data_IF_140384495662
#
_entry.id   IF_140384495662
#
_cell.length_a   1.000
_cell.length_b   1.000
_cell.length_c   1.000
_cell.angle_alpha   90.00
_cell.angle_beta   90.00
_cell.angle_gamma   90.00
#
_symmetry.space_group_name_H-M   'P 1'
#
loop_
_entity.id
_entity.type
_entity.pdbx_description
1 polymer ?
#
# COMPACT_ATOMS: atom_id res chain seq x y z
N UNK A 1 24.16 -7.47 -16.89
CA UNK A 1 25.00 -7.05 -15.54
C UNK A 1 26.30 -7.34 -15.96
N UNK A 2 26.80 -8.84 -14.99
CA UNK A 2 28.04 -9.25 -15.02
C UNK A 2 28.84 -9.30 -15.99
N UNK A 3 28.45 -9.61 -17.38
CA UNK A 3 28.93 -9.50 -18.62
C UNK A 3 29.49 -8.02 -18.95
N UNK A 4 29.60 -6.83 -17.76
CA UNK A 4 30.02 -5.70 -18.59
C UNK A 4 29.31 -4.84 -19.61
N UNK A 5 28.12 -5.28 -20.07
CA UNK A 5 27.74 -4.71 -21.34
C UNK A 5 26.86 -3.87 -21.26
N UNK A 6 26.62 -3.46 -19.81
CA UNK A 6 25.13 -2.53 -19.44
C UNK A 6 25.96 -1.28 -18.96
N UNK A 7 25.52 -0.19 -19.45
CA UNK A 7 26.50 0.87 -18.86
C UNK A 7 25.46 1.70 -17.62
N UNK A 8 24.02 1.08 -17.86
CA UNK A 8 23.36 2.00 -17.10
C UNK A 8 21.85 0.67 -17.09
N UNK A 9 20.75 0.42 -16.07
CA UNK A 9 19.76 -0.47 -15.81
C UNK A 9 18.72 0.56 -15.28
N UNK A 10 17.68 0.73 -15.73
CA UNK A 10 16.41 1.24 -14.80
C UNK A 10 15.54 0.29 -14.72
N UNK A 11 15.10 0.74 -13.03
CA UNK A 11 14.74 -0.51 -12.67
C UNK A 11 13.04 -0.17 -11.40
N UNK A 12 11.99 -0.98 -11.48
CA UNK A 12 11.39 -1.07 -10.33
C UNK A 12 11.96 -1.13 -9.00
N UNK A 13 11.33 -1.52 -7.88
CA UNK A 13 11.91 -1.79 -6.58
C UNK A 13 12.31 -3.40 -6.99
N UNK A 14 12.00 -4.16 -7.85
CA UNK A 14 11.81 -5.36 -8.05
C UNK A 14 13.83 -5.68 -8.09
N UNK A 15 14.82 -4.71 -8.10
CA UNK A 15 15.94 -4.80 -8.07
C UNK A 15 16.56 -4.70 -6.20
N UNK A 16 15.54 -4.22 -5.93
CA UNK A 16 15.48 -3.90 -4.30
C UNK A 16 16.08 -5.29 -3.73
N UNK A 17 15.82 -6.45 -4.15
CA UNK A 17 15.61 -7.85 -3.16
C UNK A 17 17.21 -8.38 -3.27
N UNK A 18 18.04 -9.10 -2.50
CA UNK A 18 19.45 -9.53 -2.39
C UNK A 18 19.76 -10.52 -3.56
N UNK A 19 19.27 -9.73 -4.44
CA UNK A 19 20.55 -10.46 -6.08
C UNK A 19 21.89 -9.83 -6.16
N UNK A 20 23.01 -10.21 -6.17
CA UNK A 20 24.14 -9.90 -6.27
C UNK A 20 24.21 -9.42 -8.18
N UNK A 21 24.20 -8.51 -8.35
CA UNK A 21 24.08 -7.76 -10.02
C UNK A 21 25.44 -7.60 -10.38
N UNK A 22 26.49 -7.80 -9.98
CA UNK A 22 28.07 -7.69 -10.18
C UNK A 22 28.34 -6.03 -9.86
N UNK A 23 29.65 -5.37 -10.53
CA UNK A 23 30.02 -4.11 -10.28
C UNK A 23 28.77 -3.26 -10.87
N UNK A 24 28.24 -2.77 -9.66
CA UNK A 24 27.59 -1.11 -9.84
C UNK A 24 28.32 -0.28 -9.14
N UNK A 25 28.41 0.77 -10.02
CA UNK A 25 28.98 1.75 -9.10
C UNK A 25 28.31 2.79 -8.46
N UNK A 26 27.36 3.19 -8.95
CA UNK A 26 26.45 4.10 -8.37
C UNK A 26 24.82 3.68 -9.02
N UNK A 27 23.73 3.67 -7.19
CA UNK A 27 22.60 3.77 -7.93
C UNK A 27 21.99 4.94 -7.35
N UNK A 28 20.94 5.66 -8.35
CA UNK A 28 20.52 6.69 -8.30
C UNK A 28 18.90 6.36 -7.98
N UNK A 29 17.89 6.82 -6.85
CA UNK A 29 16.96 6.62 -6.32
C UNK A 29 16.26 7.99 -7.19
N UNK A 30 15.41 7.62 -8.04
CA UNK A 30 14.46 8.66 -8.14
C UNK A 30 13.18 8.82 -7.63
N UNK A 31 12.94 9.77 -6.87
CA UNK A 31 11.33 9.83 -5.75
C UNK A 31 12.12 9.70 -4.27
N UNK A 32 11.26 9.72 -3.48
CA UNK A 32 11.64 9.68 -2.25
C UNK A 32 11.89 8.30 -1.69
N UNK A 33 12.75 7.77 -1.05
CA UNK A 33 12.55 6.56 -0.62
C UNK A 33 11.40 6.52 0.75
N UNK A 34 10.99 5.80 1.17
CA UNK A 34 9.78 5.61 2.00
C UNK A 34 10.18 4.52 3.32
N UNK A 35 11.42 4.73 3.76
CA UNK A 35 12.33 4.41 4.78
C UNK A 35 13.80 3.82 4.35
N UNK A 36 14.62 4.82 5.69
CA UNK A 36 16.04 4.67 5.75
C UNK A 36 16.34 3.28 5.37
N UNK A 37 15.92 2.35 5.84
CA UNK A 37 16.70 0.63 5.97
C UNK A 37 16.37 0.09 4.42
N UNK A 38 15.16 0.37 3.67
CA UNK A 38 15.24 0.65 2.09
C UNK A 38 15.86 1.26 1.05
N UNK A 39 16.25 2.59 1.67
CA UNK A 39 17.41 3.20 0.83
C UNK A 39 18.78 2.86 1.39
N UNK A 40 19.23 2.54 2.67
CA UNK A 40 20.00 1.44 2.39
C UNK A 40 20.19 -0.13 1.70
N UNK A 41 19.32 -0.32 1.78
CA UNK A 41 19.58 -1.82 0.82
C UNK A 41 19.70 -1.32 -1.01
N UNK A 42 18.89 -0.39 -0.82
CA UNK A 42 19.78 -0.01 -2.57
C UNK A 42 20.74 0.60 -2.45
N UNK A 43 21.21 1.58 -1.87
CA UNK A 43 22.61 1.74 -1.88
C UNK A 43 23.62 0.63 -1.66
N UNK A 44 23.20 -0.03 -1.09
CA UNK A 44 24.03 -1.02 -0.89
C UNK A 44 24.55 -1.86 -1.83
N UNK A 45 23.88 -1.67 -3.34
CA UNK A 45 23.80 -2.33 -4.66
C UNK A 45 25.12 -1.66 -4.92
N UNK A 46 25.52 -0.68 -4.66
CA UNK A 46 26.57 0.14 -5.07
C UNK A 46 28.20 -0.26 -4.20
N UNK A 47 29.35 -0.57 -5.37
CA UNK A 47 30.24 -0.66 -4.88
C UNK A 47 29.95 -1.96 -3.78
N UNK A 48 29.87 -2.84 -4.06
CA UNK A 48 29.17 -4.39 -3.17
C UNK A 48 31.04 -4.72 -3.08
N UNK A 49 31.83 -4.19 -2.41
CA UNK A 49 33.43 -4.67 -1.88
C UNK A 49 33.34 -4.03 -0.63
N UNK A 50 34.83 -4.26 0.02
CA UNK A 50 35.28 -3.97 1.39
C UNK A 50 35.63 -3.16 1.57
N UNK A 51 36.36 -2.61 0.56
CA UNK A 51 37.12 -1.39 0.59
C UNK A 51 36.26 -0.29 -0.19
N UNK A 52 35.67 -0.43 -0.77
CA UNK A 52 35.09 0.79 -1.19
C UNK A 52 33.41 1.51 -0.94
N UNK A 53 33.23 2.81 -0.37
CA UNK A 53 32.06 3.16 -0.14
C UNK A 53 30.89 2.91 -1.13
N UNK A 54 29.30 2.51 -0.72
CA UNK A 54 28.89 2.20 -1.63
C UNK A 54 27.98 4.22 -1.91
N UNK A 55 27.60 4.22 -3.07
CA UNK A 55 27.71 5.72 -3.56
C UNK A 55 26.11 5.39 -3.87
N UNK A 56 25.26 6.70 -3.38
CA UNK A 56 23.94 6.87 -3.73
C UNK A 56 23.41 8.24 -3.91
N UNK A 57 22.63 8.61 -5.07
CA UNK A 57 22.22 9.86 -5.93
C UNK A 57 20.56 9.64 -5.42
N UNK A 58 20.15 10.70 -4.52
CA UNK A 58 18.53 10.91 -4.06
C UNK A 58 17.82 11.75 -5.26
N UNK A 59 16.93 11.74 -6.34
CA UNK A 59 16.09 12.50 -7.02
C UNK A 59 14.49 12.79 -6.79
N UNK A 60 14.34 13.83 -5.67
CA UNK A 60 13.62 14.68 -5.26
C UNK A 60 12.23 14.56 -6.32
N UNK A 61 10.92 14.51 -6.72
CA UNK A 61 10.25 14.20 -8.03
C UNK A 61 9.51 15.61 -7.33
N UNK A 62 9.38 16.06 -6.05
CA UNK A 62 8.55 17.43 -5.64
C UNK A 62 9.22 17.67 -4.80
N UNK A 63 8.73 19.18 -3.85
CA UNK A 63 8.83 19.98 -2.97
C UNK A 63 8.77 19.37 -1.54
N UNK A 64 7.72 18.06 -1.58
CA UNK A 64 7.17 17.45 -0.09
C UNK A 64 8.73 16.12 -0.36
N UNK A 65 9.02 15.45 -1.38
CA UNK A 65 9.78 14.44 -1.53
C UNK A 65 11.66 14.75 -1.43
N UNK A 66 11.78 15.94 -1.12
CA UNK A 66 13.18 16.57 -0.60
C UNK A 66 13.03 16.56 1.27
N UNK A 67 12.12 17.05 1.42
CA UNK A 67 12.13 17.07 3.02
C UNK A 67 12.11 15.13 3.53
N UNK A 68 11.03 14.39 2.31
CA UNK A 68 11.91 13.07 2.88
C UNK A 68 12.84 12.55 2.43
N UNK A 69 13.59 12.91 1.19
CA UNK A 69 15.08 12.65 1.04
C UNK A 69 15.80 13.06 2.23
N UNK A 70 15.39 14.58 3.14
CA UNK A 70 16.53 14.71 3.52
C UNK A 70 16.23 14.11 5.22
N UNK A 71 15.10 13.97 5.62
CA UNK A 71 14.77 13.32 6.53
C UNK A 71 15.45 11.33 6.42
N UNK A 72 15.67 11.17 5.36
CA UNK A 72 15.91 9.64 5.11
C UNK A 72 17.58 10.07 5.54
N UNK A 73 18.49 10.53 4.57
CA UNK A 73 19.87 10.90 4.92
C UNK A 73 20.27 11.12 6.09
N UNK A 74 19.39 11.88 7.15
CA UNK A 74 19.58 12.22 8.41
C UNK A 74 19.09 11.07 9.24
N UNK A 75 18.54 10.11 9.03
CA UNK A 75 18.47 9.04 9.44
C UNK A 75 19.43 7.67 9.07
N UNK A 76 19.67 7.65 7.62
CA UNK A 76 21.08 6.86 7.93
C UNK A 76 22.21 7.48 8.67
N UNK A 77 22.57 9.00 8.78
CA UNK A 77 23.52 9.75 9.23
C UNK A 77 23.69 9.19 11.03
N UNK A 78 22.36 8.87 11.47
CA UNK A 78 22.09 8.78 12.89
C UNK A 78 22.06 7.24 13.28
N UNK A 79 22.49 6.46 12.36
CA UNK A 79 22.57 4.92 12.35
C UNK A 79 20.65 4.79 12.70
N UNK A 80 19.59 5.47 12.04
CA UNK A 80 18.28 5.15 12.35
C UNK A 80 17.60 4.31 11.73
N UNK A 81 17.59 2.72 11.69
CA UNK A 81 17.18 2.49 10.54
C UNK A 81 15.60 2.20 10.96
N UNK A 82 14.44 1.73 10.51
CA UNK A 82 13.61 1.89 10.13
C UNK A 82 12.75 0.31 10.75
N UNK A 83 13.15 -0.09 11.90
CA UNK A 83 12.81 -1.25 12.85
C UNK A 83 11.99 -1.18 13.59
N UNK A 84 10.66 -1.88 12.61
CA UNK A 84 9.65 -2.02 13.56
C UNK A 84 9.27 -2.78 14.85
N UNK A 85 8.11 -2.44 16.14
CA UNK A 85 8.52 -3.22 17.43
C UNK A 85 8.46 -4.70 16.64
N UNK A 86 8.68 -5.49 17.44
CA UNK A 86 8.99 -7.43 17.62
C UNK A 86 7.01 -7.29 17.53
N UNK A 87 6.61 -7.77 16.14
CA UNK A 87 5.46 -8.07 16.39
C UNK A 87 5.46 -10.11 16.58
N UNK A 88 4.34 -9.84 17.48
CA UNK A 88 4.24 -11.16 18.08
C UNK A 88 2.67 -11.88 17.62
N UNK A 89 2.86 -13.09 17.42
CA UNK A 89 1.07 -13.87 17.29
C UNK A 89 0.43 -13.99 16.39
N UNK A 90 1.16 -13.42 14.74
CA UNK A 90 0.44 -13.23 13.74
C UNK A 90 0.08 -14.09 13.31
N UNK A 91 -1.28 -14.26 13.63
CA UNK A 91 -2.10 -15.83 12.70
C UNK A 91 -2.33 -16.12 11.17
N UNK A 92 -1.75 -14.70 10.46
CA UNK A 92 -2.06 -14.72 9.09
C UNK A 92 -0.54 -15.75 8.67
N UNK A 93 0.07 -15.22 9.05
CA UNK A 93 1.70 -16.21 9.48
C UNK A 93 1.84 -17.45 9.44
N UNK A 94 0.78 -18.21 10.99
CA UNK A 94 1.25 -19.17 11.21
C UNK A 94 -0.29 -20.02 10.12
N UNK A 95 -0.99 -19.29 9.67
CA UNK A 95 -2.16 -20.38 8.54
C UNK A 95 -0.93 -20.28 7.53
N UNK A 96 -0.46 -19.88 7.11
CA UNK A 96 0.40 -19.78 5.91
C UNK A 96 1.53 -20.90 6.17
N UNK A 97 2.14 -20.99 7.29
CA UNK A 97 2.95 -22.32 8.41
C UNK A 97 1.95 -23.58 7.89
N UNK A 98 1.19 -23.44 8.97
CA UNK A 98 0.37 -24.88 8.66
C UNK A 98 -0.21 -25.23 7.46
N UNK A 99 -0.40 -24.15 6.60
CA UNK A 99 -0.46 -24.99 5.42
C UNK A 99 0.47 -26.00 4.34
N UNK A 100 1.90 -24.85 4.60
CA UNK A 100 3.10 -25.09 4.52
C UNK A 100 3.63 -26.60 4.60
N UNK A 101 2.88 -26.75 5.99
CA UNK A 101 3.32 -27.90 6.57
C UNK A 101 2.40 -29.36 6.31
N UNK A 102 1.31 -28.63 5.94
CA UNK A 102 0.44 -29.82 5.32
C UNK A 102 0.69 -30.16 4.01
N UNK A 103 1.33 -29.29 3.32
CA UNK A 103 1.51 -29.54 1.89
C UNK A 103 3.33 -30.49 1.83
N UNK A 104 4.06 -30.94 3.18
CA UNK A 104 4.91 -31.47 3.29
C UNK A 104 4.93 -32.97 3.67
N UNK A 105 4.20 -33.20 4.69
CA UNK A 105 3.62 -34.18 5.06
C UNK A 105 3.00 -34.15 6.09
N UNK A 106 1.73 -35.00 5.99
CA UNK A 106 1.07 -35.26 7.25
C UNK A 106 1.49 -34.72 8.61
N UNK A 107 0.59 -34.32 9.31
CA UNK A 107 1.24 -33.71 10.88
C UNK A 107 -0.16 -33.69 12.17
N UNK A 108 0.10 -34.18 12.95
CA UNK A 108 -0.73 -33.77 13.85
C UNK A 108 -0.80 -32.70 14.60
N UNK A 109 -2.08 -31.92 15.04
CA UNK A 109 -2.18 -30.76 15.49
C UNK A 109 -1.40 -30.70 17.23
N UNK A 110 -1.25 -31.41 18.12
CA UNK A 110 -0.53 -31.43 18.97
C UNK A 110 1.17 -31.15 18.83
N UNK A 111 1.52 -32.25 17.98
CA UNK A 111 2.74 -31.61 17.67
C UNK A 111 3.32 -30.32 16.90
N UNK A 112 2.32 -30.42 16.41
CA UNK A 112 2.68 -28.62 15.22
C UNK A 112 2.81 -27.20 16.39
N UNK A 113 1.17 -27.90 17.51
CA UNK A 113 1.42 -26.75 18.29
C UNK A 113 2.57 -26.62 19.06
N UNK A 114 2.99 -27.74 19.54
CA UNK A 114 4.65 -27.98 20.35
C UNK A 114 5.75 -27.12 19.57
N UNK A 115 5.86 -27.58 18.42
CA UNK A 115 6.93 -26.93 17.46
C UNK A 115 6.65 -25.79 17.46
N UNK A 116 5.91 -25.27 16.70
CA UNK A 116 5.31 -23.72 16.80
C UNK A 116 5.51 -22.48 18.07
N UNK A 117 5.29 -22.86 19.16
CA UNK A 117 5.51 -22.16 20.55
C UNK A 117 7.49 -22.42 20.46
N UNK A 118 8.03 -23.42 20.16
CA UNK A 118 9.30 -22.92 19.87
C UNK A 118 10.07 -21.60 19.87
N UNK A 119 9.50 -21.27 18.38
CA UNK A 119 9.77 -19.85 17.77
C UNK A 119 9.31 -18.51 18.38
N UNK A 120 10.40 -17.65 18.77
CA UNK A 120 9.95 -16.64 19.55
C UNK A 120 8.75 -15.16 19.65
N UNK A 121 8.35 -15.58 18.17
CA UNK A 121 6.80 -14.89 17.86
C UNK A 121 5.77 -15.83 18.46
N UNK A 122 5.53 -16.91 18.97
CA UNK A 122 4.43 -17.72 18.73
C UNK A 122 4.65 -18.54 20.49
N UNK A 123 5.54 -17.85 21.27
CA UNK A 123 5.79 -18.17 22.79
C UNK A 123 4.41 -18.12 23.27
N UNK A 124 3.87 -16.87 23.66
CA UNK A 124 2.52 -16.31 23.96
C UNK A 124 1.50 -17.18 23.25
N UNK A 125 1.42 -17.89 22.12
CA UNK A 125 0.45 -18.53 21.33
C UNK A 125 -0.59 -19.31 22.21
N UNK A 126 -2.01 -19.15 21.93
CA UNK A 126 -2.98 -20.18 22.96
C UNK A 126 -3.39 -21.82 22.18
N UNK A 127 -3.41 -22.16 23.21
CA UNK A 127 -4.11 -23.64 22.09
C UNK A 127 -5.28 -22.77 21.34
N UNK A 128 -6.49 -22.40 21.85
CA UNK A 128 -7.45 -21.78 21.27
C UNK A 128 -7.22 -21.07 19.82
N UNK A 129 -6.63 -19.89 19.63
CA UNK A 129 -5.78 -19.31 18.81
C UNK A 129 -5.43 -20.42 18.01
N UNK A 130 -4.55 -21.37 18.00
CA UNK A 130 -3.94 -22.39 17.73
C UNK A 130 -5.14 -22.71 16.38
N UNK A 131 -5.44 -23.41 16.77
CA UNK A 131 -7.02 -24.17 16.82
C UNK A 131 -7.66 -23.74 15.97
N UNK A 132 -7.75 -22.03 15.75
CA UNK A 132 -8.77 -21.39 15.16
C UNK A 132 -8.24 -21.01 13.82
N UNK A 133 -6.92 -21.29 13.72
CA UNK A 133 -5.85 -21.22 12.57
C UNK A 133 -5.88 -22.58 11.85
N UNK A 134 -6.18 -23.76 12.97
CA UNK A 134 -6.37 -25.05 12.04
C UNK A 134 -7.62 -25.26 11.55
N UNK A 135 -9.07 -24.43 12.25
CA UNK A 135 -10.07 -24.09 11.55
C UNK A 135 -10.65 -23.55 10.17
N UNK A 136 -9.57 -22.21 10.67
CA UNK A 136 -9.84 -21.46 9.51
C UNK A 136 -9.13 -22.11 7.94
N UNK A 137 -7.98 -22.56 7.75
CA UNK A 137 -7.26 -23.11 7.33
C UNK A 137 -7.82 -24.36 6.87
N UNK A 138 -8.86 -25.20 7.46
CA UNK A 138 -9.47 -26.47 7.09
C UNK A 138 -10.90 -26.00 6.21
N UNK A 139 -11.24 -24.81 6.65
CA UNK A 139 -12.59 -24.76 5.83
C UNK A 139 -12.35 -22.78 5.34
N UNK A 140 -11.49 -22.34 5.74
CA UNK A 140 -11.88 -20.78 4.67
C UNK A 140 -12.49 -19.75 5.59
N UNK A 141 -12.77 -20.02 7.27
CA UNK A 141 -13.50 -19.14 7.76
C UNK A 141 -14.86 -19.36 7.86
N UNK A 142 -15.10 -18.65 8.71
CA UNK A 142 -16.88 -18.90 9.13
C UNK A 142 -18.27 -18.76 7.78
N UNK A 143 -17.56 -17.41 7.08
CA UNK A 143 -18.48 -17.33 5.92
C UNK A 143 -18.20 -18.53 4.64
N UNK A 144 -17.10 -19.19 4.82
CA UNK A 144 -17.07 -19.89 3.80
C UNK A 144 -17.03 -21.71 3.76
N UNK A 145 -17.17 -21.85 4.99
CA UNK A 145 -17.29 -23.16 6.01
C UNK A 145 -18.77 -24.34 4.79
N UNK A 146 -19.57 -23.64 4.49
CA UNK A 146 -20.17 -24.44 3.50
C UNK A 146 -19.66 -24.63 2.48
N UNK A 147 -18.32 -24.02 1.56
CA UNK A 147 -17.75 -24.67 0.53
C UNK A 147 -16.62 -25.33 0.19
N UNK A 148 -16.74 -26.80 0.27
CA UNK A 148 -15.62 -27.33 -0.05
C UNK A 148 -14.63 -27.21 -0.51
N UNK A 149 -14.64 -26.28 -1.57
CA UNK A 149 -13.37 -25.53 -2.39
C UNK A 149 -12.37 -24.79 -1.82
N UNK A 150 -12.65 -24.20 -0.69
CA UNK A 150 -12.09 -23.10 0.34
C UNK A 150 -11.58 -24.20 1.21
N UNK A 151 -11.66 -25.30 1.36
CA UNK A 151 -10.74 -26.51 2.37
C UNK A 151 -9.32 -26.72 1.68
N UNK A 152 -8.51 -25.95 2.68
CA UNK A 152 -7.12 -25.96 2.03
C UNK A 152 -6.09 -27.47 2.82
N UNK A 153 -6.53 -27.48 4.33
CA UNK A 153 -5.98 -29.31 4.60
C UNK A 153 -7.52 -30.27 5.43
N UNK A 154 -7.07 -30.92 5.27
CA UNK A 154 -8.50 -31.86 5.92
C UNK A 154 -7.74 -32.85 6.79
N UNK A 155 -8.48 -33.70 7.76
CA UNK A 155 -7.96 -34.64 8.48
C UNK A 155 -8.14 -35.43 8.10
N UNK A 156 -7.31 -37.06 8.51
CA UNK A 156 -7.34 -37.99 8.28
C UNK A 156 -7.92 -38.68 9.12
N UNK A 157 -8.18 -40.00 8.98
CA UNK A 157 -8.95 -41.16 9.78
C UNK A 157 -7.89 -41.43 11.22
N UNK A 158 -7.09 -41.28 11.02
CA UNK A 158 -6.15 -41.18 12.09
C UNK A 158 -5.17 -40.19 12.92
N UNK A 159 -6.54 -39.23 12.22
CA UNK A 159 -6.45 -37.85 12.93
C UNK A 159 -5.32 -36.93 12.93
N UNK A 160 -4.57 -36.89 11.52
CA UNK A 160 -3.70 -36.13 10.85
C UNK A 160 -3.91 -35.07 9.96
N UNK A 161 -3.67 -33.76 10.00
CA UNK A 161 -3.98 -32.76 9.26
C UNK A 161 -3.00 -32.85 7.53
N UNK A 162 -3.32 -33.01 6.47
CA UNK A 162 -3.22 -33.04 5.07
C UNK A 162 -3.48 -32.31 4.52
N UNK A 163 -2.73 -32.00 3.01
CA UNK A 163 -3.02 -31.38 2.02
C UNK A 163 -4.54 -31.66 1.63
N UNK A 164 -5.69 -31.22 1.33
CA UNK A 164 -7.16 -31.28 0.86
C UNK A 164 -6.91 -32.06 -0.80
N UNK A 165 -5.85 -30.87 -1.52
CA UNK A 165 -6.11 -31.72 -2.64
C UNK A 165 -4.86 -31.07 -3.18
N UNK A 166 -4.12 -32.09 -4.28
CA UNK A 166 -2.71 -31.58 -4.97
C UNK A 166 -2.30 -29.98 -5.43
N UNK A 167 -3.55 -29.97 -5.60
CA UNK A 167 -3.75 -28.26 -6.38
C UNK A 167 -3.01 -27.40 -5.67
N UNK A 168 -3.56 -27.84 -4.46
CA UNK A 168 -3.39 -26.93 -3.44
C UNK A 168 -1.69 -26.89 -2.71
N UNK A 169 -1.26 -28.12 -2.91
CA UNK A 169 0.17 -27.69 -2.73
C UNK A 169 1.02 -27.22 -4.10
N UNK A 170 0.79 -27.34 -5.14
CA UNK A 170 1.03 -26.79 -6.00
C UNK A 170 1.30 -24.86 -5.99
N UNK A 171 -0.19 -24.58 -5.78
CA UNK A 171 -0.41 -23.05 -5.62
C UNK A 171 0.49 -22.81 -4.15
N UNK A 172 1.17 -23.47 -3.25
CA UNK A 172 1.05 -22.65 -2.00
C UNK A 172 2.79 -22.83 -2.71
N UNK A 173 2.94 -23.75 -3.30
CA UNK A 173 4.34 -23.56 -3.94
C UNK A 173 5.02 -22.10 -4.58
N UNK A 174 4.19 -22.10 -5.55
CA UNK A 174 4.37 -21.10 -6.30
C UNK A 174 4.58 -19.78 -5.59
N UNK A 175 3.43 -19.55 -4.29
CA UNK A 175 3.24 -18.53 -4.07
C UNK A 175 3.85 -18.59 -2.17
N UNK A 176 4.99 -19.09 -2.55
CA UNK A 176 5.70 -18.85 -1.21
C UNK A 176 6.34 -18.01 -0.63
N UNK A 177 5.95 -17.38 0.38
CA UNK A 177 6.52 -16.20 1.05
C UNK A 177 5.96 -15.42 1.89
N UNK A 178 6.65 -14.07 2.30
CA UNK A 178 5.82 -12.97 2.28
C UNK A 178 5.31 -11.49 1.09
N UNK A 179 6.07 -12.01 -0.10
CA UNK A 179 5.53 -11.30 -0.81
C UNK A 179 4.84 -11.37 -1.87
N UNK A 180 3.29 -10.18 -1.25
CA UNK A 180 2.31 -11.02 -2.04
C UNK A 180 1.98 -9.70 -3.64
N UNK A 181 2.13 -10.24 -4.44
CA UNK A 181 1.78 -9.31 -5.60
C UNK A 181 0.61 -8.71 -5.53
N UNK A 182 0.40 -7.26 -6.39
CA UNK A 182 -0.37 -6.59 -6.36
C UNK A 182 -1.57 -7.03 -7.47
N UNK A 183 -2.84 -7.14 -6.70
CA UNK A 183 -3.46 -7.69 -7.21
C UNK A 183 -4.30 -7.07 -8.96
N UNK A 184 -3.79 -7.91 -9.51
CA UNK A 184 -4.02 -7.65 -11.20
C UNK A 184 -4.90 -8.87 -11.73
N UNK A 185 -5.99 -7.78 -12.40
CA UNK A 185 -6.81 -8.24 -13.44
C UNK A 185 -6.50 -8.47 -14.50
N UNK A 186 -6.97 -8.80 -15.04
CA UNK A 186 -6.60 -9.59 -17.02
C UNK A 186 -7.90 -9.21 -17.70
N UNK A 187 -7.02 -8.26 -18.71
CA UNK A 187 -7.53 -7.06 -19.40
C UNK A 187 -8.36 -7.76 -21.50
N UNK A 188 -9.66 -8.14 -21.33
CA UNK A 188 -10.17 -8.67 -21.99
C UNK A 188 -10.83 -7.80 -23.46
N UNK A 189 -10.37 -8.27 -24.70
CA UNK A 189 -10.69 -6.99 -25.44
C UNK A 189 -11.96 -8.16 -26.13
N UNK A 190 -13.31 -7.61 -25.88
CA UNK A 190 -14.37 -8.16 -26.61
C UNK A 190 -15.01 -7.29 -27.63
N UNK A 191 -15.82 -8.16 -28.61
CA UNK A 191 -16.26 -7.27 -29.55
C UNK A 191 -17.64 -6.47 -29.54
N UNK A 192 -16.91 -5.13 -29.31
CA UNK A 192 -18.07 -3.87 -29.14
C UNK A 192 -19.82 -4.36 -29.81
N UNK A 193 -20.60 -4.43 -28.97
CA UNK A 193 -22.15 -4.99 -29.76
C UNK A 193 -22.53 -3.46 -30.18
N UNK A 194 -22.03 -3.09 -31.40
CA UNK A 194 -22.86 -2.64 -31.85
C UNK A 194 -23.92 -2.60 -32.40
N UNK A 195 -25.54 -1.72 -31.50
CA UNK A 195 -26.72 -1.56 -32.12
C UNK A 195 -27.66 -2.74 -32.35
N UNK A 196 -27.70 -3.72 -30.97
CA UNK A 196 -29.59 -4.26 -30.65
C UNK A 196 -29.94 -3.89 -29.45
N UNK A 197 -30.93 -3.67 -30.09
CA UNK A 197 -31.91 -3.30 -28.77
C UNK A 197 -32.42 -4.61 -28.04
N UNK A 198 -32.28 -4.87 -26.68
CA UNK A 198 -32.58 -5.60 -25.75
C UNK A 198 -32.30 -6.78 -26.24
N UNK A 199 -30.69 -7.04 -25.40
CA UNK A 199 -30.66 -8.19 -24.56
C UNK A 199 -29.24 -7.72 -23.52
N UNK A 200 -29.99 -8.00 -22.51
CA UNK A 200 -29.45 -8.04 -21.12
C UNK A 200 -29.13 -9.48 -20.95
N UNK A 201 -27.77 -9.99 -21.71
CA UNK A 201 -27.17 -11.59 -21.74
C UNK A 201 -25.84 -11.08 -20.94
N UNK A 202 -25.41 -12.22 -20.24
CA UNK A 202 -24.18 -12.44 -19.84
C UNK A 202 -23.32 -12.14 -20.59
N UNK A 203 -22.02 -10.87 -20.22
CA UNK A 203 -20.91 -10.85 -21.60
C UNK A 203 -20.26 -12.38 -21.43
N UNK A 204 -20.31 -12.91 -23.09
CA UNK A 204 -19.50 -14.73 -23.22
C UNK A 204 -18.46 -14.15 -22.61
N UNK A 205 -18.12 -15.08 -22.14
CA UNK A 205 -16.87 -15.72 -21.60
C UNK A 205 -16.20 -16.10 -22.72
N UNK A 206 -15.11 -15.22 -23.36
CA UNK A 206 -14.59 -15.19 -24.19
C UNK A 206 -14.13 -13.94 -24.80
N UNK A 207 -12.59 -13.54 -25.37
CA UNK A 207 -12.00 -12.16 -25.79
C UNK A 207 -10.81 -12.68 -25.80
N UNK A 208 -10.04 -11.83 -26.57
CA UNK A 208 -8.63 -11.69 -26.83
C UNK A 208 -7.97 -11.09 -25.59
N UNK A 209 -6.76 -11.40 -24.98
CA UNK A 209 -6.05 -11.82 -23.51
C UNK A 209 -5.30 -10.30 -24.55
N UNK A 210 -5.25 -9.27 -23.29
CA UNK A 210 -4.43 -7.79 -23.70
C UNK A 210 -3.12 -7.45 -22.69
N UNK A 211 -3.23 -8.11 -22.03
CA UNK A 211 -2.63 -8.31 -20.58
C UNK A 211 -3.23 -8.02 -19.31
N UNK A 212 -2.26 -7.55 -18.06
CA UNK A 212 -2.94 -7.22 -17.02
C UNK A 212 -2.96 -5.81 -16.07
N UNK A 213 -3.53 -5.31 -15.57
CA UNK A 213 -3.73 -4.16 -15.30
C UNK A 213 -3.83 -4.12 -13.30
N UNK A 214 -3.45 -3.41 -12.64
CA UNK A 214 -3.85 -3.37 -11.79
C UNK A 214 -5.31 -3.21 -10.80
N UNK A 215 -5.85 -4.05 -10.24
CA UNK A 215 -7.22 -3.87 -9.85
C UNK A 215 -7.70 -2.49 -9.35
N UNK A 216 -6.72 -2.00 -8.58
CA UNK A 216 -7.11 -0.57 -8.04
C UNK A 216 -7.28 0.98 -9.47
N UNK A 217 -6.63 0.43 -10.46
CA UNK A 217 -6.66 1.13 -11.39
C UNK A 217 -8.61 0.92 -12.07
N UNK A 218 -8.79 0.13 -11.72
CA UNK A 218 -10.10 -0.39 -12.73
C UNK A 218 -11.05 -0.20 -11.48
N UNK A 219 -11.17 -0.15 -9.86
CA UNK A 219 -12.17 0.31 -8.99
C UNK A 219 -12.36 1.60 -9.27
N UNK A 220 -11.59 2.62 -10.05
CA UNK A 220 -11.96 3.89 -10.18
C UNK A 220 -12.44 4.20 -11.64
N UNK A 221 -12.78 3.05 -12.63
CA UNK A 221 -13.34 3.22 -13.10
C UNK A 221 -14.66 2.92 -13.04
N UNK A 222 -15.46 3.45 -13.66
CA UNK A 222 -17.42 3.38 -14.32
C UNK A 222 -17.73 2.50 -15.38
N UNK A 223 -18.35 1.64 -15.65
CA UNK A 223 -18.92 1.12 -16.90
C UNK A 223 -19.46 2.40 -18.16
N UNK A 224 -18.28 2.44 -19.24
CA UNK A 224 -18.12 3.48 -19.94
C UNK A 224 -17.02 4.43 -20.20
N UNK A 225 -16.50 4.21 -18.86
CA UNK A 225 -15.10 4.87 -19.00
C UNK A 225 -14.20 4.59 -20.03
N UNK A 226 -13.37 5.31 -20.39
CA UNK A 226 -12.05 5.11 -21.53
C UNK A 226 -10.81 4.83 -21.00
N UNK A 227 -10.11 4.83 -21.40
CA UNK A 227 -9.06 4.40 -20.72
C UNK A 227 -7.82 3.72 -21.97
N UNK A 228 -6.34 4.01 -21.68
CA UNK A 228 -5.25 3.77 -22.38
C UNK A 228 -4.82 2.47 -22.05
N UNK A 229 -4.45 1.26 -22.89
CA UNK A 229 -4.20 0.11 -22.45
C UNK A 229 -3.54 -0.62 -23.89
N UNK A 230 -2.20 -1.50 -23.59
CA UNK A 230 -1.91 -1.87 -25.11
C UNK A 230 -1.49 -0.93 -26.57
N UNK A 231 -1.53 0.11 -26.44
CA UNK A 231 -1.42 0.96 -26.98
C UNK A 231 -2.64 1.31 -28.14
N UNK A 232 -3.71 0.93 -27.26
CA UNK A 232 -5.28 1.03 -27.70
C UNK A 232 -6.38 1.91 -27.21
N UNK A 233 -6.68 2.25 -27.20
CA UNK A 233 -8.19 3.24 -26.48
C UNK A 233 -9.55 2.52 -26.61
N UNK A 234 -9.43 1.58 -25.17
CA UNK A 234 -10.23 1.03 -24.77
C UNK A 234 -11.08 1.35 -24.11
N UNK A 235 -12.62 1.10 -24.04
CA UNK A 235 -13.92 1.51 -22.84
C UNK A 235 -13.93 0.07 -22.02
N UNK A 236 -14.27 0.33 -20.97
CA UNK A 236 -14.50 -0.42 -19.83
C UNK A 236 -15.92 -0.85 -19.62
N UNK A 237 -16.29 -2.23 -19.92
CA UNK A 237 -17.42 -2.34 -20.09
C UNK A 237 -17.78 -3.48 -18.70
N UNK A 238 -17.17 -4.15 -18.09
CA UNK A 238 -17.77 -4.96 -17.00
C UNK A 238 -16.09 -5.48 -16.65
N UNK A 239 -16.24 -5.60 -15.06
CA UNK A 239 -15.62 -6.47 -13.90
C UNK A 239 -16.37 -7.97 -13.75
N UNK A 240 -15.90 -8.84 -14.43
CA UNK A 240 -16.27 -10.18 -13.77
C UNK A 240 -15.09 -11.28 -13.51
N UNK A 241 -15.49 -11.10 -12.36
CA UNK A 241 -13.82 -12.25 -10.95
C UNK A 241 -12.91 -11.63 -11.27
N UNK A 242 -11.46 -11.89 -11.78
CA UNK A 242 -10.78 -11.63 -12.42
C UNK A 242 -10.20 -10.84 -13.90
N UNK A 243 -11.19 -11.12 -14.35
CA UNK A 243 -11.10 -10.42 -15.41
C UNK A 243 -12.31 -9.35 -15.80
N UNK A 244 -11.31 -7.91 -16.85
CA UNK A 244 -11.64 -7.19 -17.51
C UNK A 244 -12.13 -7.19 -18.35
N UNK A 245 -13.22 -6.70 -18.83
CA UNK A 245 -14.23 -7.29 -20.33
C UNK A 245 -13.80 -5.72 -20.70
N UNK A 246 -13.20 -5.38 -21.84
CA UNK A 246 -13.32 -3.91 -22.62
C UNK A 246 -13.56 -4.06 -23.90
N UNK A 247 -13.94 -2.54 -24.24
CA UNK A 247 -14.05 -2.82 -26.45
C UNK A 247 -13.57 -1.72 -26.66
N UNK A 248 -13.29 -1.54 -27.83
CA UNK A 248 -12.25 -0.90 -28.30
C UNK A 248 -13.27 0.69 -28.43
N UNK A 249 -12.19 2.00 -28.37
CA UNK A 249 -13.09 3.13 -28.32
C UNK A 249 -12.05 4.45 -28.93
N UNK A 250 -12.84 5.54 -29.62
CA UNK A 250 -12.25 6.86 -29.93
C UNK A 250 -12.04 7.84 -29.27
N UNK A 251 -12.63 7.86 -27.73
CA UNK A 251 -12.80 8.54 -27.01
C UNK A 251 -11.61 9.70 -27.24
N UNK A 252 -11.54 11.00 -27.02
CA UNK A 252 -10.59 12.00 -26.94
C UNK A 252 -9.98 11.98 -25.72
N UNK A 253 -10.33 11.89 -24.83
CA UNK A 253 -10.19 12.06 -23.15
C UNK A 253 -9.48 10.60 -22.09
N UNK A 254 -9.22 9.58 -23.21
CA UNK A 254 -8.83 8.38 -22.31
C UNK A 254 -8.10 8.96 -21.37
N UNK A 255 -8.81 7.79 -19.47
CA UNK A 255 -8.09 7.93 -18.22
C UNK A 255 -6.39 7.13 -18.72
N UNK A 256 -5.62 7.78 -18.50
CA UNK A 256 -4.28 6.48 -18.63
C UNK A 256 -4.26 6.33 -17.34
N UNK A 257 -3.85 4.51 -17.65
CA UNK A 257 -3.53 3.70 -16.32
C UNK A 257 -2.07 3.76 -15.43
N UNK A 258 -2.40 4.56 -14.19
CA UNK A 258 -1.42 4.59 -12.95
C UNK A 258 -1.49 2.92 -12.52
N UNK A 259 -0.02 2.53 -12.89
CA UNK A 259 0.44 1.83 -12.02
C UNK A 259 1.21 1.98 -10.61
N UNK A 260 0.24 2.19 -9.63
CA UNK A 260 0.93 2.24 -8.31
C UNK A 260 2.42 1.77 -7.95
N UNK A 261 2.47 0.59 -8.61
CA UNK A 261 3.75 -0.36 -7.88
C UNK A 261 3.51 -0.65 -6.95
N UNK A 262 4.65 -1.53 -5.94
CA UNK A 262 4.89 -1.78 -4.86
C UNK A 262 4.15 -0.73 -3.63
N UNK A 263 3.18 -0.27 -3.44
CA UNK A 263 2.26 0.42 -2.42
C UNK A 263 3.45 0.87 -0.78
N UNK A 264 4.36 0.56 -0.81
CA UNK A 264 5.40 0.82 0.52
C UNK A 264 4.80 2.14 1.10
N UNK A 265 4.40 1.70 2.07
CA UNK A 265 3.86 3.11 3.45
C UNK A 265 4.86 3.53 3.39
N UNK A 266 5.10 5.42 3.52
CA UNK A 266 6.16 5.94 4.22
C UNK A 266 6.14 5.37 5.94
N UNK A 267 7.45 4.89 6.30
CA UNK A 267 7.58 4.12 7.68
C UNK A 267 7.38 5.10 8.66
N UNK A 268 7.16 4.58 9.81
CA UNK A 268 6.67 5.80 11.11
C UNK A 268 8.09 6.29 11.32
N UNK A 269 8.84 6.28 11.45
CA UNK A 269 10.16 6.79 11.41
C UNK A 269 10.26 8.30 10.66
N UNK A 270 10.11 7.90 9.41
CA UNK A 270 10.59 8.98 8.53
C UNK A 270 9.47 10.00 8.61
N UNK A 271 8.39 9.41 8.52
CA UNK A 271 7.09 10.45 9.32
C UNK A 271 7.04 11.08 10.39
N UNK A 272 7.38 10.60 11.26
CA UNK A 272 8.17 11.45 12.38
C UNK A 272 9.60 12.63 12.49
N UNK A 273 10.33 11.94 11.65
CA UNK A 273 11.24 12.89 11.06
C UNK A 273 10.66 14.14 9.70
N UNK A 274 9.93 13.48 9.37
CA UNK A 274 9.12 15.13 8.54
C UNK A 274 8.17 15.71 9.28
N UNK A 275 7.84 15.25 10.28
CA UNK A 275 7.35 16.01 11.02
C UNK A 275 7.43 16.86 11.99
N UNK A 276 8.69 16.62 12.84
CA UNK A 276 9.92 16.91 13.28
C UNK A 276 10.42 18.22 12.87
N UNK A 277 10.64 18.18 11.34
CA UNK A 277 11.52 19.15 10.53
C UNK A 277 10.31 20.27 10.01
N UNK A 278 8.88 19.62 9.85
CA UNK A 278 8.25 21.13 9.31
C UNK A 278 7.53 21.70 10.85
N UNK A 279 7.93 21.13 11.81
CA UNK A 279 7.50 21.81 13.12
C UNK A 279 8.79 22.28 13.64
N UNK A 280 10.11 22.59 13.54
CA UNK A 280 10.87 23.13 13.84
C UNK A 280 11.42 24.55 12.37
N UNK A 281 11.10 25.72 12.15
CA UNK A 281 11.71 26.55 11.02
C UNK A 281 12.83 26.62 11.38
N UNK A 282 13.84 26.07 12.38
CA UNK A 282 15.24 26.37 12.13
C UNK A 282 15.62 25.12 11.35
N UNK A 283 15.25 24.09 11.34
CA UNK A 283 15.48 22.68 10.08
C UNK A 283 15.20 23.55 8.89
N UNK A 284 14.51 24.51 8.47
CA UNK A 284 14.41 24.73 7.07
C UNK A 284 15.61 25.19 6.56
N UNK A 285 16.62 25.86 7.19
CA UNK A 285 17.88 26.24 7.12
C UNK A 285 18.83 25.51 5.85
N UNK A 286 18.99 24.30 5.79
CA UNK A 286 19.83 23.69 5.12
C UNK A 286 18.89 23.06 3.98
N UNK A 287 17.59 23.25 3.76
CA UNK A 287 16.97 23.33 2.52
C UNK A 287 16.79 23.78 1.65
N UNK A 288 16.46 23.44 -0.27
CA UNK A 288 17.14 24.34 -1.41
C UNK A 288 15.63 25.53 -1.12
N UNK A 289 16.21 26.84 -1.53
CA UNK A 289 15.48 27.87 -1.15
C UNK A 289 13.79 27.63 -1.92
N UNK A 290 14.15 27.12 -2.69
CA UNK A 290 12.39 26.32 -3.59
C UNK A 290 11.10 25.66 -2.18
N UNK A 291 12.17 25.41 -1.33
CA UNK A 291 11.30 24.37 -0.37
C UNK A 291 11.12 25.44 0.74
N UNK A 292 11.89 26.06 1.17
CA UNK A 292 11.78 27.28 1.84
C UNK A 292 10.57 28.27 1.85
N UNK A 293 10.99 28.37 0.50
CA UNK A 293 9.77 29.76 0.31
C UNK A 293 8.54 28.88 0.55
N UNK A 294 8.00 27.41 -0.14
CA UNK A 294 7.09 26.74 -0.23
C UNK A 294 6.31 26.79 1.28
N UNK A 295 7.57 26.50 2.38
CA UNK A 295 6.66 26.59 3.94
C UNK A 295 6.98 27.93 4.37
N UNK A 296 7.01 28.61 3.73
CA UNK A 296 7.15 29.82 4.29
C UNK A 296 5.74 30.85 3.69
N UNK A 297 5.30 30.29 2.63
CA UNK A 297 3.99 30.20 1.94
C UNK A 297 3.14 29.69 2.77
N UNK A 298 2.84 28.33 2.85
CA UNK A 298 2.28 27.53 3.99
C UNK A 298 2.33 28.77 5.02
N UNK A 299 3.10 28.74 6.19
CA UNK A 299 3.27 29.70 7.38
C UNK A 299 2.14 30.79 7.13
N UNK A 300 2.46 31.20 6.30
CA UNK A 300 1.79 32.63 5.93
C UNK A 300 0.17 32.45 5.84
N UNK A 301 0.29 31.35 4.56
CA UNK A 301 -1.67 31.42 4.23
C UNK A 301 -2.44 30.64 5.24
N UNK A 302 -1.69 29.81 5.93
CA UNK A 302 -2.70 28.67 6.82
C UNK A 302 -1.64 28.79 8.05
N UNK A 303 -0.75 27.07 8.26
CA UNK A 303 0.05 27.05 9.47
C UNK A 303 0.97 25.58 9.05
N UNK A 304 1.87 25.78 9.67
CA UNK A 304 2.33 24.64 9.78
C UNK A 304 2.24 23.95 10.99
N UNK A 305 1.91 22.35 10.68
CA UNK A 305 1.67 21.59 12.17
C UNK A 305 2.64 21.41 13.22
N UNK A 306 2.70 21.77 14.56
CA UNK A 306 3.65 21.28 15.17
C UNK A 306 3.67 19.69 15.25
N UNK A 307 4.48 19.25 15.87
CA UNK A 307 4.60 17.53 16.07
C UNK A 307 3.73 17.06 16.29
N UNK A 308 2.74 17.26 16.74
CA UNK A 308 1.67 16.33 17.80
C UNK A 308 0.45 16.82 17.43
N UNK A 309 0.31 18.05 16.56
CA UNK A 309 -1.09 18.53 15.87
C UNK A 309 -1.38 18.03 14.85
N UNK A 310 -3.04 17.95 14.53
CA UNK A 310 -3.04 17.38 13.76
C UNK A 310 -4.02 18.45 12.80
N UNK A 311 -2.89 18.91 11.72
CA UNK A 311 -3.60 20.01 10.59
C UNK A 311 -5.18 19.68 9.85
N UNK A 312 -6.45 20.50 10.19
CA UNK A 312 -7.40 20.43 9.01
C UNK A 312 -7.81 21.41 9.02
N UNK A 313 -7.84 21.70 7.53
CA UNK A 313 -8.05 22.62 6.95
C UNK A 313 -9.73 22.34 6.24
N UNK A 314 -10.30 23.66 6.90
CA UNK A 314 -12.01 23.31 5.24
C UNK A 314 -12.03 24.59 4.68
N UNK A 315 -12.38 24.02 3.61
CA UNK A 315 -12.58 25.17 2.64
C UNK A 315 -13.66 24.93 1.48
N UNK A 316 -14.32 26.17 0.69
CA UNK A 316 -15.35 26.14 -0.31
C UNK A 316 -14.76 25.82 -1.52
N UNK A 317 -15.06 25.28 -2.36
CA UNK A 317 -14.70 24.62 -4.06
C UNK A 317 -15.94 24.45 -4.62
N UNK A 318 -16.85 25.26 -5.78
CA UNK A 318 -17.59 25.36 -6.15
C UNK A 318 -18.53 25.37 -5.36
N UNK A 319 -19.72 24.29 -5.43
CA UNK A 319 -20.71 23.96 -4.78
C UNK A 319 -20.61 23.14 -3.67
N UNK A 320 -19.53 22.81 -3.04
CA UNK A 320 -18.94 21.68 -2.22
C UNK A 320 -17.84 22.65 -1.11
N UNK A 321 -18.04 21.84 0.33
CA UNK A 321 -17.19 21.97 1.17
C UNK A 321 -16.06 20.94 1.13
N UNK A 322 -14.85 21.34 1.29
CA UNK A 322 -13.74 20.47 1.73
C UNK A 322 -13.37 20.12 2.88
N UNK A 323 -13.11 19.22 3.67
CA UNK A 323 -12.23 19.09 5.00
C UNK A 323 -11.39 18.03 4.39
N UNK A 324 -10.08 18.67 4.56
CA UNK A 324 -8.57 18.01 4.34
C UNK A 324 -7.69 17.90 5.63
N UNK A 325 -7.72 16.74 6.22
CA UNK A 325 -6.66 16.68 7.37
C UNK A 325 -5.37 16.24 7.07
N UNK A 326 -4.57 16.55 7.40
CA UNK A 326 -2.72 16.45 7.34
C UNK A 326 -2.29 15.30 8.58
N UNK A 327 -2.28 14.45 8.16
CA UNK A 327 -1.55 13.69 9.60
C UNK A 327 0.23 13.77 9.23
N UNK A 328 0.49 13.57 8.18
CA UNK A 328 1.99 13.45 8.02
C UNK A 328 2.14 11.89 8.51
N UNK A 329 1.46 10.78 8.37
CA UNK A 329 1.54 9.60 8.52
C UNK A 329 1.84 8.63 7.49
N UNK A 330 2.24 7.17 7.44
CA UNK A 330 1.96 6.40 6.54
C UNK A 330 0.75 6.30 5.77
N UNK A 331 0.61 5.80 4.45
CA UNK A 331 -0.59 5.73 3.70
C UNK A 331 -1.76 4.94 4.62
N UNK A 332 -1.43 3.66 5.67
CA UNK A 332 -2.65 3.00 6.25
C UNK A 332 -3.09 3.85 7.05
N UNK A 333 -2.66 4.86 7.96
CA UNK A 333 -3.01 5.21 8.88
C UNK A 333 -4.05 6.56 8.47
N UNK A 334 -3.47 7.03 6.97
CA UNK A 334 -4.47 7.90 6.46
C UNK A 334 -5.50 7.17 5.63
N UNK A 335 -5.23 6.30 5.14
CA UNK A 335 -7.12 5.23 5.04
C UNK A 335 -7.79 5.21 6.30
N UNK A 336 -6.98 4.64 7.03
CA UNK A 336 -7.96 4.17 8.50
C UNK A 336 -8.69 5.54 8.73
N UNK A 337 -7.80 6.23 8.87
CA UNK A 337 -8.49 7.61 9.95
C UNK A 337 -9.39 8.12 8.58
N UNK A 338 -8.92 8.13 7.30
CA UNK A 338 -10.35 8.51 6.33
C UNK A 338 -11.49 8.01 6.76
N UNK A 339 -11.35 6.26 6.80
CA UNK A 339 -12.46 5.49 6.71
C UNK A 339 -13.33 5.96 7.95
N UNK A 340 -12.60 6.10 9.35
CA UNK A 340 -13.55 6.40 10.50
C UNK A 340 -13.76 7.39 10.57
N UNK A 341 -13.55 8.60 9.93
CA UNK A 341 -14.06 10.13 9.97
C UNK A 341 -15.08 10.21 9.05
N UNK A 342 -15.08 9.22 7.77
CA UNK A 342 -16.40 9.36 6.78
C UNK A 342 -17.32 8.82 7.93
N UNK A 343 -16.92 7.09 8.55
CA UNK A 343 -18.43 6.85 9.01
C UNK A 343 -18.68 7.27 10.43
N UNK A 344 -17.81 8.08 11.16
CA UNK A 344 -18.46 9.29 12.06
C UNK A 344 -19.07 10.50 11.56
N UNK A 345 -18.23 10.84 10.52
CA UNK A 345 -19.51 12.49 10.01
C UNK A 345 -20.95 11.70 9.21
N UNK A 346 -21.13 10.41 8.65
CA UNK A 346 -21.96 9.81 7.86
C UNK A 346 -23.10 9.27 9.21
N UNK A 347 -22.76 9.30 10.18
CA UNK A 347 -23.64 9.29 11.45
C UNK A 347 -24.50 10.67 11.73
N UNK A 348 -23.41 11.66 11.82
CA UNK A 348 -23.73 12.59 12.15
C UNK A 348 -24.28 13.66 11.62
N UNK A 349 -24.55 13.49 10.38
CA UNK A 349 -24.64 14.17 8.90
C UNK A 349 -25.84 13.12 8.27
N UNK A 350 -26.89 13.23 8.46
CA UNK A 350 -27.92 11.86 7.57
C UNK A 350 -28.14 12.37 5.86
N UNK A 351 -27.70 13.87 5.37
CA UNK A 351 -28.26 13.98 4.23
C UNK A 351 -26.50 14.69 2.96
N UNK A 352 -25.27 14.11 3.75
CA UNK A 352 -24.05 14.46 2.62
C UNK A 352 -23.80 12.87 2.16
N UNK A 353 -23.40 13.22 0.75
CA UNK A 353 -22.29 11.96 0.54
C UNK A 353 -21.00 12.66 0.83
N UNK A 354 -20.35 11.67 1.74
CA UNK A 354 -19.08 12.33 1.89
C UNK A 354 -18.03 10.98 0.88
N UNK A 355 -17.09 11.63 0.32
CA UNK A 355 -16.19 10.59 -0.05
C UNK A 355 -14.75 11.06 0.17
N UNK A 356 -13.95 9.85 0.92
CA UNK A 356 -12.95 10.38 0.69
C UNK A 356 -12.41 10.51 -0.12
N UNK A 357 -11.39 11.48 -0.41
CA UNK A 357 -10.72 12.14 -1.26
C UNK A 357 -8.98 11.73 -0.90
N UNK A 358 -8.79 10.95 -1.94
CA UNK A 358 -6.74 10.66 -1.67
C UNK A 358 -6.05 12.02 -1.81
N UNK A 359 -5.20 12.12 -0.63
CA UNK A 359 -4.15 13.34 -0.57
C UNK A 359 -3.65 13.08 -2.02
N UNK A 360 -3.81 14.26 -2.85
CA UNK A 360 -3.43 14.58 -3.97
C UNK A 360 -2.25 15.69 -3.85
N UNK A 361 -1.41 15.41 -3.42
CA UNK A 361 -0.06 16.34 -3.35
C UNK A 361 0.17 17.07 -4.57
N UNK A 362 -0.52 18.08 -4.88
CA UNK A 362 -0.13 18.30 -6.71
C UNK A 362 -1.14 20.11 -6.19
N UNK A 363 0.33 21.00 -6.71
CA UNK A 363 -0.14 22.33 -7.25
C UNK A 363 -1.85 22.67 -7.40
N UNK A 364 -2.04 23.14 -6.18
CA UNK A 364 -3.80 24.21 -6.47
C UNK A 364 -3.40 25.61 -7.27
N UNK A 365 -3.42 25.83 -8.45
CA UNK A 365 -3.41 27.46 -8.64
C UNK A 365 -4.78 27.63 -8.28
N UNK A 366 -4.51 29.14 -7.55
CA UNK A 366 -4.82 30.26 -6.62
C UNK A 366 -6.21 30.75 -7.15
N UNK A 367 -7.77 31.30 -6.78
CA UNK A 367 -8.28 32.05 -6.29
C UNK A 367 -8.24 32.78 -5.13
N UNK A 368 -8.21 33.80 -4.32
CA UNK A 368 -8.49 34.37 -3.08
C UNK A 368 -9.69 34.34 -3.12
N UNK A 369 -10.60 34.18 -1.87
CA UNK A 369 -11.83 34.88 -1.21
C UNK A 369 -11.69 35.53 0.18
N UNK A 370 -12.00 35.83 1.10
CA UNK A 370 -12.39 36.22 2.11
C UNK A 370 -12.82 35.42 3.16
N UNK A 371 -12.30 34.98 4.20
CA UNK A 371 -13.08 34.76 5.58
C UNK A 371 -12.59 33.55 5.95
N UNK A 372 -11.70 33.67 6.46
CA UNK A 372 -11.13 32.60 7.20
C UNK A 372 -11.40 32.39 9.11
N UNK A 373 -12.29 31.30 9.01
CA UNK A 373 -12.05 31.26 10.64
C UNK A 373 -11.82 30.09 11.07
N UNK A 374 -10.86 30.41 12.01
CA UNK A 374 -9.91 29.09 12.45
C UNK A 374 -10.63 28.63 14.21
N UNK A 375 -10.55 27.94 13.97
CA UNK A 375 -11.09 26.74 14.92
C UNK A 375 -10.03 25.82 15.30
N UNK A 376 -9.43 26.18 16.38
CA UNK A 376 -8.37 24.61 16.99
C UNK A 376 -9.54 24.07 17.79
N UNK A 377 -9.23 22.56 17.48
CA UNK A 377 -9.71 21.41 18.43
C UNK A 377 -8.65 21.15 19.02
N UNK A 378 -8.57 21.68 20.20
CA UNK A 378 -8.01 21.42 21.40
C UNK A 378 -8.79 20.15 22.04
N UNK A 379 -7.84 19.03 21.92
CA UNK A 379 -8.01 17.59 22.79
C UNK A 379 -8.80 18.04 24.49
N UNK A 380 -9.79 18.01 24.88
CA UNK A 380 -9.80 18.14 25.92
C UNK A 380 -9.56 16.65 26.59
N UNK A 381 -8.38 17.14 27.66
CA UNK A 381 -8.23 15.61 28.63
C UNK A 381 -9.01 16.31 29.44
N UNK A 382 -10.42 15.02 29.66
CA UNK A 382 -11.19 14.73 30.99
C UNK A 382 -10.32 14.23 32.03
N UNK A 383 -10.08 14.93 32.89
CA UNK A 383 -9.50 14.64 34.24
C UNK A 383 -10.77 13.85 34.48
N UNK A 384 -10.68 12.84 35.31
CA UNK A 384 -11.78 11.96 36.04
C UNK A 384 -11.36 12.28 37.36
N UNK A 385 -12.35 13.23 38.13
CA UNK A 385 -12.35 13.40 39.22
C UNK A 385 -13.23 11.62 40.12
N UNK A 386 -12.02 11.38 40.77
CA UNK A 386 -13.04 10.32 41.57
C UNK A 386 -13.43 10.74 42.47
N UNK A 387 -14.25 10.68 43.06
CA UNK A 387 -15.76 11.16 44.36
C UNK A 387 -15.72 9.65 44.72
N UNK A 388 -15.22 10.09 46.45
CA UNK A 388 -15.99 9.00 47.23
C UNK A 388 -17.14 7.95 46.98
#
# INVERSE_FOLDING_TARGET
MTQGKLRAVVCTSSLDLGVDWGDVDLVVNVGAPKGSSRLLQRIGRANHRLDEPSRGILVPANRFEVLECTAAIGAVADHAQDTPPLRTGALDVLAQHVLGRACGEPFMADDLYEEVKTAAPYTGLTRADFDAVIDFVATGGYALKAYERFAKIRQTKDGRWRVAHPMVAQRYRMNVGTIVEADMLKVRLVRSRAGGKGRTGPIGRGGRLLGQVEEYFIEMLVPGDTFVFAGEILKYEALVEDEVYVSRSNSEDPKIPSYEGGKFPLSTYLAERVRKMLADPKQWSPLPEPVREWLRIQQWRSMVPRESDLLVETFPRADKYYLVCYPFEGRLAHQTLGMLLTRRLERDCTSLPIRAARPRWGSARRRAGPGNTRRRCRSSRRTGRRTR
#
